data_IF_950493440146
#
_entry.id   IF_950493440146
#
_cell.length_a   1.000
_cell.length_b   1.000
_cell.length_c   1.000
_cell.angle_alpha   90.00
_cell.angle_beta   90.00
_cell.angle_gamma   90.00
#
_symmetry.space_group_name_H-M   'P 1'
#
loop_
_entity.id
_entity.type
_entity.pdbx_description
1 polymer ?
#
# COMPACT_ATOMS: atom_id res chain seq x y z
N UNK A 1 5.62 21.89 3.16
CA UNK A 1 4.65 22.27 3.39
C UNK A 1 3.97 20.07 2.89
N UNK A 2 2.98 19.71 4.14
CA UNK A 2 2.24 18.96 4.04
C UNK A 2 1.68 18.08 2.35
N UNK A 3 1.14 17.53 1.80
CA UNK A 3 0.35 16.68 1.10
C UNK A 3 -0.94 16.89 2.18
N UNK A 4 -1.69 17.28 0.97
CA UNK A 4 -3.07 17.84 1.30
C UNK A 4 -3.86 16.55 0.87
N UNK A 5 -4.79 16.33 2.22
CA UNK A 5 -6.02 14.92 2.34
C UNK A 5 -7.44 15.79 2.31
N UNK A 6 -7.55 17.32 1.62
CA UNK A 6 -8.27 17.42 1.54
C UNK A 6 -9.65 17.08 0.76
N UNK A 7 -8.96 15.62 -0.32
CA UNK A 7 -9.96 15.04 -1.30
C UNK A 7 -9.82 13.30 -0.64
N UNK A 8 -9.50 13.08 0.33
CA UNK A 8 -9.34 11.65 0.60
C UNK A 8 -11.19 11.31 1.13
N UNK A 9 -11.32 10.43 0.22
CA UNK A 9 -12.65 9.53 0.88
C UNK A 9 -12.56 8.35 1.22
N UNK A 10 -13.51 7.75 2.22
CA UNK A 10 -13.35 6.66 2.60
C UNK A 10 -14.30 5.74 1.92
N UNK A 11 -14.18 4.76 1.56
CA UNK A 11 -15.42 4.00 0.65
C UNK A 11 -15.19 2.75 1.75
N UNK A 12 -16.45 2.12 1.05
CA UNK A 12 -16.78 0.68 1.68
C UNK A 12 -16.59 -0.42 0.57
N UNK A 13 -15.13 -1.03 0.22
CA UNK A 13 -15.37 -1.57 -1.25
C UNK A 13 -15.53 -3.06 -1.11
N UNK A 14 -15.96 -3.83 -0.04
CA UNK A 14 -16.34 -4.66 0.35
C UNK A 14 -16.98 -5.31 1.80
N UNK A 15 -17.39 -6.38 2.29
CA UNK A 15 -17.95 -6.45 3.55
C UNK A 15 -16.59 -6.80 4.56
N UNK A 16 -16.26 -5.54 5.60
CA UNK A 16 -14.98 -5.71 6.46
C UNK A 16 -14.02 -4.70 5.63
N UNK A 17 -13.92 -4.04 4.36
CA UNK A 17 -12.79 -3.77 3.55
C UNK A 17 -13.37 -2.30 3.06
N UNK A 18 -12.56 -1.29 3.78
CA UNK A 18 -12.29 0.10 3.51
C UNK A 18 -11.00 0.33 2.39
N UNK A 19 -11.62 1.17 1.61
CA UNK A 19 -10.89 2.22 0.61
C UNK A 19 -10.45 3.19 1.19
N UNK A 20 -9.37 3.77 1.58
CA UNK A 20 -8.97 5.10 1.25
C UNK A 20 -8.13 6.05 0.07
N UNK A 21 -9.12 6.56 -0.35
CA UNK A 21 -8.79 7.01 -1.86
C UNK A 21 -8.72 8.14 -1.95
N UNK A 22 -7.29 8.98 -2.07
CA UNK A 22 -7.35 10.52 -2.62
C UNK A 22 -7.37 10.26 -4.46
N UNK A 23 -8.28 10.49 -4.99
CA UNK A 23 -8.52 10.64 -6.29
C UNK A 23 -7.60 12.10 -7.07
N UNK A 24 -7.37 11.91 -8.21
CA UNK A 24 -6.56 12.35 -9.13
C UNK A 24 -7.16 14.27 -9.23
N UNK A 25 -6.79 15.21 -9.15
CA UNK A 25 -7.63 16.37 -9.84
C UNK A 25 -6.11 17.07 -10.70
N UNK A 26 -6.93 17.48 -11.90
CA UNK A 26 -5.85 18.36 -12.81
C UNK A 26 -5.68 19.08 -12.55
N UNK A 27 -4.44 19.25 -12.63
CA UNK A 27 -3.43 20.29 -12.91
C UNK A 27 -2.95 20.64 -11.02
N UNK A 28 -3.33 19.66 -10.12
CA UNK A 28 -3.51 19.62 -8.61
C UNK A 28 -1.93 19.21 -8.46
N UNK A 29 -0.83 20.11 -7.74
CA UNK A 29 0.31 19.50 -6.91
C UNK A 29 0.03 19.66 -5.44
N UNK A 30 0.17 17.92 -5.09
CA UNK A 30 0.12 17.78 -3.54
C UNK A 30 1.37 18.40 -2.75
N UNK A 31 2.61 18.78 -2.99
CA UNK A 31 3.65 18.84 -2.48
C UNK A 31 4.04 20.40 -2.56
N UNK A 32 5.00 20.31 -4.02
CA UNK A 32 5.40 22.04 -3.97
C UNK A 32 4.69 22.54 -5.54
N UNK A 33 5.21 23.10 -5.76
CA UNK A 33 5.34 23.84 -7.19
C UNK A 33 6.14 22.95 -8.28
N UNK A 34 7.37 22.55 -7.60
CA UNK A 34 8.35 22.12 -8.39
C UNK A 34 8.10 20.80 -8.41
N UNK A 35 8.42 20.46 -9.75
CA UNK A 35 8.51 18.62 -10.03
C UNK A 35 9.02 17.75 -8.61
N UNK A 36 8.02 16.60 -8.75
CA UNK A 36 8.41 15.74 -7.26
C UNK A 36 7.70 14.31 -7.07
N UNK A 37 7.88 13.08 -6.41
CA UNK A 37 7.56 12.13 -6.93
C UNK A 37 5.92 11.61 -6.76
N UNK A 38 5.63 13.22 -6.00
CA UNK A 38 4.01 12.93 -5.90
C UNK A 38 3.00 12.93 -7.26
N UNK A 39 3.55 13.26 -8.23
CA UNK A 39 3.04 14.11 -9.40
C UNK A 39 2.74 12.78 -10.13
N UNK A 40 3.14 11.87 -10.32
CA UNK A 40 3.08 11.21 -11.31
C UNK A 40 1.69 10.12 -11.21
N UNK A 41 1.05 9.73 -9.10
CA UNK A 41 0.09 9.44 -9.24
C UNK A 41 -1.07 10.46 -8.81
N UNK A 42 -0.47 11.39 -8.76
CA UNK A 42 -1.57 12.52 -8.48
C UNK A 42 -2.21 12.83 -9.91
N UNK A 43 -1.85 12.76 -10.82
CA UNK A 43 -1.83 13.25 -12.22
C UNK A 43 -2.74 12.03 -13.01
N UNK A 44 -2.20 11.24 -12.21
CA UNK A 44 -2.31 9.80 -13.65
C UNK A 44 -3.82 9.16 -13.11
N UNK A 45 -3.72 8.40 -11.96
CA UNK A 45 -4.34 7.59 -11.32
C UNK A 45 -5.03 7.91 -9.52
N UNK A 46 -4.35 8.57 -8.91
CA UNK A 46 -4.35 9.34 -7.94
C UNK A 46 -3.85 8.14 -6.60
N UNK A 47 -4.03 8.21 -4.97
CA UNK A 47 -3.86 6.96 -4.38
C UNK A 47 -4.57 6.37 -3.65
N UNK A 48 -4.50 4.95 -3.41
CA UNK A 48 -5.34 4.37 -2.33
C UNK A 48 -4.57 3.29 -1.84
N UNK A 49 -5.09 3.14 -0.24
CA UNK A 49 -4.59 2.36 0.56
C UNK A 49 -6.15 1.69 1.45
N UNK A 50 -6.15 0.76 1.66
CA UNK A 50 -6.90 -0.03 2.44
C UNK A 50 -7.06 -0.81 3.43
N UNK A 51 -7.83 -1.03 4.73
CA UNK A 51 -7.86 -1.88 5.50
C UNK A 51 -9.30 -2.31 5.55
N UNK A 52 -8.38 -3.75 6.36
CA UNK A 52 -9.30 -4.94 6.90
C UNK A 52 -9.74 -4.25 8.04
N UNK A 53 -10.92 -4.44 8.73
CA UNK A 53 -11.77 -4.07 9.98
C UNK A 53 -12.41 -5.01 10.29
N UNK A 54 -12.68 -5.85 11.06
CA UNK A 54 -13.14 -7.40 12.13
C UNK A 54 -13.13 -7.25 13.19
N UNK A 55 -14.21 -6.80 13.98
CA UNK A 55 -14.48 -6.89 15.45
C UNK A 55 -13.46 -5.86 16.33
N UNK A 56 -12.44 -5.02 15.64
CA UNK A 56 -11.97 -4.16 16.89
C UNK A 56 -10.41 -4.64 16.11
N UNK A 57 -10.40 -5.75 15.77
CA UNK A 57 -8.72 -6.20 15.07
C UNK A 57 -8.62 -5.50 13.29
N UNK A 58 -7.65 -4.81 12.69
CA UNK A 58 -7.53 -4.07 11.60
C UNK A 58 -6.62 -4.68 10.94
N UNK A 59 -6.13 -5.09 9.73
CA UNK A 59 -4.78 -4.79 8.92
C UNK A 59 -4.68 -3.71 7.82
N UNK A 60 -4.30 -2.79 7.90
CA UNK A 60 -3.75 -1.67 6.96
C UNK A 60 -3.06 -2.73 5.74
N UNK A 61 -3.44 -1.95 4.66
CA UNK A 61 -2.72 -2.53 3.22
C UNK A 61 -2.24 -1.35 2.59
N UNK A 62 -0.62 -0.87 2.66
CA UNK A 62 -0.52 0.47 2.77
C UNK A 62 -0.50 1.10 3.56
N UNK A 63 0.44 2.58 3.23
CA UNK A 63 0.56 3.44 4.55
C UNK A 63 0.34 4.89 3.62
N UNK A 64 -0.10 5.03 2.39
CA UNK A 64 0.08 6.02 1.72
C UNK A 64 0.93 6.65 1.20
N UNK A 65 1.09 7.88 0.88
CA UNK A 65 1.85 8.83 0.34
C UNK A 65 2.41 10.11 1.43
N UNK A 66 1.86 9.92 2.77
CA UNK A 66 2.26 11.04 3.50
C UNK A 66 1.95 10.39 4.81
N UNK A 67 2.20 11.17 6.13
CA UNK A 67 1.97 10.90 7.69
C UNK A 67 0.60 11.45 7.67
N UNK A 68 -0.15 12.40 6.49
CA UNK A 68 -1.36 13.17 7.09
C UNK A 68 -2.28 12.00 6.58
N UNK A 69 -2.28 11.58 5.42
CA UNK A 69 -2.39 10.52 4.66
C UNK A 69 -2.70 8.83 5.76
N UNK A 70 -1.61 8.69 6.77
CA UNK A 70 -1.50 7.73 7.39
C UNK A 70 -2.22 7.75 8.76
N UNK A 71 -2.03 8.87 8.78
CA UNK A 71 -3.14 9.30 10.28
C UNK A 71 -4.29 9.44 9.83
N UNK A 72 -5.01 10.20 9.04
CA UNK A 72 -6.53 9.98 8.21
C UNK A 72 -6.89 8.18 8.46
N UNK A 73 -6.19 7.47 7.77
CA UNK A 73 -6.47 5.90 7.89
C UNK A 73 -6.22 5.71 9.17
N UNK A 74 -5.63 6.08 10.24
CA UNK A 74 -5.42 5.25 11.59
C UNK A 74 -6.22 5.92 12.43
N UNK A 75 -6.34 7.54 12.17
CA UNK A 75 -7.81 7.79 12.80
C UNK A 75 -9.47 7.21 12.43
N UNK A 76 -9.16 7.21 11.82
CA UNK A 76 -10.94 6.34 10.46
C UNK A 76 -11.02 5.33 11.07
N UNK A 77 -9.58 4.06 11.40
CA UNK A 77 -9.70 3.15 12.42
C UNK A 77 -10.46 2.96 13.81
N UNK A 78 -9.47 3.62 14.19
CA UNK A 78 -9.87 4.08 15.64
C UNK A 78 -11.45 4.60 16.09
N UNK A 79 -11.91 5.41 15.27
CA UNK A 79 -13.06 6.07 15.21
C UNK A 79 -14.16 4.59 15.27
N UNK A 80 -14.15 3.85 13.82
CA UNK A 80 -14.66 2.76 13.86
C UNK A 80 -14.44 1.63 14.97
N UNK A 81 -13.90 1.93 15.80
CA UNK A 81 -13.97 0.81 16.79
C UNK A 81 -12.21 -0.38 16.39
N UNK A 82 -11.79 0.28 16.65
CA UNK A 82 -10.30 -0.39 15.80
C UNK A 82 -9.43 -0.41 17.47
N UNK A 83 -8.90 -1.76 18.03
CA UNK A 83 -8.73 -1.70 19.08
C UNK A 83 -6.79 -2.27 19.29
N UNK A 84 -6.62 -2.99 17.86
CA UNK A 84 -5.72 -3.57 17.26
C UNK A 84 -5.25 -3.06 16.01
N UNK A 85 -4.29 -2.59 15.52
CA UNK A 85 -3.97 -2.34 13.89
C UNK A 85 -2.53 -2.82 13.93
N UNK A 86 -2.59 -3.81 12.27
CA UNK A 86 -1.16 -4.62 11.67
C UNK A 86 -1.56 -3.37 10.41
N UNK A 87 0.29 -3.73 10.17
CA UNK A 87 -0.01 -3.13 8.47
C UNK A 87 0.93 -3.99 7.34
N UNK A 88 0.57 -4.15 6.28
CA UNK A 88 0.76 -4.84 4.90
C UNK A 88 1.04 -4.42 4.40
N UNK A 89 2.61 -4.06 3.99
CA UNK A 89 3.20 -3.41 2.69
C UNK A 89 3.15 -4.72 1.67
N UNK A 90 2.67 -3.77 0.49
CA UNK A 90 2.78 -4.44 -0.67
C UNK A 90 4.03 -4.32 -1.55
N UNK A 91 4.30 -3.28 -1.41
CA UNK A 91 5.90 -3.51 -2.29
C UNK A 91 6.66 -1.75 -1.66
N UNK A 92 7.98 -1.34 -2.37
CA UNK A 92 8.76 -0.88 -1.80
C UNK A 92 8.27 0.48 -2.07
N UNK A 93 7.80 1.62 -2.97
CA UNK A 93 7.49 2.21 -3.48
C UNK A 93 6.69 3.28 -2.88
N UNK A 94 7.68 4.87 -3.11
CA UNK A 94 7.62 5.13 -1.91
C UNK A 94 5.70 5.68 -1.40
N UNK A 95 4.60 5.94 -2.57
CA UNK A 95 3.33 6.22 -2.05
C UNK A 95 2.84 4.87 -1.30
N UNK A 96 3.20 3.98 -1.21
CA UNK A 96 2.91 3.29 -0.21
C UNK A 96 3.44 2.53 1.33
N UNK A 97 4.99 3.56 1.23
CA UNK A 97 5.55 3.25 2.50
C UNK A 97 5.73 4.73 3.21
N UNK A 98 5.18 6.05 2.64
CA UNK A 98 5.80 7.10 3.19
C UNK A 98 5.29 7.64 4.32
N UNK A 99 3.84 7.13 4.66
CA UNK A 99 3.57 7.07 5.81
C UNK A 99 3.42 5.87 7.05
N UNK A 100 4.76 4.98 7.00
CA UNK A 100 5.05 4.28 7.84
C UNK A 100 4.91 4.59 9.32
N UNK A 101 5.91 5.34 9.46
CA UNK A 101 6.32 6.18 10.62
C UNK A 101 4.95 6.66 11.62
N UNK A 102 3.55 6.17 11.01
CA UNK A 102 2.45 6.79 11.95
C UNK A 102 1.99 5.17 12.52
N UNK A 103 2.97 4.05 12.32
CA UNK A 103 2.60 2.76 12.24
C UNK A 103 3.65 2.16 13.19
N UNK A 104 4.62 2.87 14.04
CA UNK A 104 5.87 2.33 14.10
C UNK A 104 5.59 1.53 15.41
N UNK A 105 4.62 1.64 15.97
CA UNK A 105 4.20 0.92 16.96
C UNK A 105 3.08 0.12 16.96
N UNK A 106 3.42 -0.26 15.56
CA UNK A 106 2.09 -1.44 15.48
C UNK A 106 3.24 -2.54 14.35
N UNK A 107 2.84 -3.88 14.42
CA UNK A 107 3.39 -4.91 13.93
C UNK A 107 3.78 -4.51 12.31
N UNK A 108 4.29 -3.97 11.46
CA UNK A 108 4.73 -3.98 9.89
C UNK A 108 5.29 -4.90 9.24
N UNK A 109 4.18 -5.37 8.76
CA UNK A 109 4.58 -7.02 7.94
C UNK A 109 5.33 -6.72 6.19
N UNK A 110 6.02 -7.28 5.62
CA UNK A 110 6.50 -7.37 4.12
C UNK A 110 6.53 -9.06 3.91
N UNK A 111 7.06 -8.54 2.57
CA UNK A 111 7.58 -9.74 1.87
C UNK A 111 9.53 -9.24 2.47
N UNK A 112 10.39 -10.20 2.54
CA UNK A 112 12.04 -10.27 2.45
C UNK A 112 11.96 -9.50 0.99
N UNK A 113 12.19 -9.82 0.22
CA UNK A 113 12.54 -8.80 -0.86
C UNK A 113 12.02 -7.00 -1.02
N UNK A 114 10.53 -6.97 0.08
CA UNK A 114 10.53 -5.19 0.36
C UNK A 114 11.19 -4.56 1.61
N UNK A 115 11.18 -5.72 2.02
CA UNK A 115 11.93 -5.23 3.44
C UNK A 115 13.68 -4.70 3.00
N UNK A 116 14.01 -5.55 1.99
CA UNK A 116 15.62 -5.58 1.45
C UNK A 116 15.66 -4.47 0.86
N UNK A 117 14.62 -4.29 0.05
CA UNK A 117 14.55 -3.23 -1.02
C UNK A 117 14.11 -1.42 -0.11
N UNK A 118 13.44 -1.68 0.75
CA UNK A 118 13.36 -0.75 1.65
C UNK A 118 14.64 -0.23 2.31
N UNK A 119 15.31 -1.05 3.15
CA UNK A 119 16.87 -1.22 3.35
C UNK A 119 17.57 -0.62 2.79
N UNK A 120 17.45 -0.36 1.69
CA UNK A 120 18.95 -0.32 0.49
C UNK A 120 18.26 1.13 -0.03
N UNK A 121 17.05 1.76 0.26
CA UNK A 121 16.37 2.59 -0.01
C UNK A 121 16.68 3.81 0.87
N UNK A 122 16.56 3.24 1.87
CA UNK A 122 16.38 4.24 3.32
C UNK A 122 17.03 5.77 3.28
N UNK A 123 18.06 5.46 2.52
CA UNK A 123 18.93 6.91 2.48
C UNK A 123 18.23 7.84 1.37
N UNK A 124 18.34 7.08 0.18
CA UNK A 124 17.54 7.69 -1.03
C UNK A 124 15.89 8.25 -1.04
N UNK A 125 15.17 7.63 0.22
CA UNK A 125 13.90 8.28 0.71
C UNK A 125 13.88 9.78 1.72
N UNK A 126 14.87 9.34 2.83
CA UNK A 126 15.11 10.29 3.33
C UNK A 126 15.40 11.79 2.60
N UNK A 127 16.46 11.74 1.54
CA UNK A 127 16.61 12.84 0.85
C UNK A 127 15.63 13.45 -0.47
N UNK A 128 14.72 12.79 -0.80
CA UNK A 128 13.62 12.56 -1.94
C UNK A 128 13.24 14.11 -1.52
N UNK A 129 12.14 14.50 -2.44
CA UNK A 129 11.11 15.44 -2.45
C UNK A 129 10.05 15.34 -2.85
N UNK A 130 9.08 14.98 -1.48
CA UNK A 130 9.09 15.30 -0.38
C UNK A 130 9.56 14.30 0.79
N UNK A 131 10.98 14.13 1.67
CA UNK A 131 11.47 13.21 2.41
C UNK A 131 10.55 12.37 2.66
N UNK A 132 11.09 11.28 3.00
CA UNK A 132 10.28 9.83 4.13
C UNK A 132 11.07 9.64 4.96
N UNK A 133 11.19 10.58 6.47
CA UNK A 133 12.24 10.41 7.44
C UNK A 133 11.41 10.76 8.50
N UNK A 134 11.41 9.61 9.42
CA UNK A 134 11.66 8.30 9.16
C UNK A 134 10.71 7.47 8.71
N UNK A 135 11.32 6.23 8.13
CA UNK A 135 10.70 5.49 7.70
C UNK A 135 10.54 4.51 8.54
N UNK A 136 9.50 3.80 9.43
CA UNK A 136 9.85 2.65 9.92
C UNK A 136 9.74 1.49 8.87
N UNK A 137 10.64 0.63 9.41
CA UNK A 137 10.67 -0.90 9.00
C UNK A 137 9.97 -1.63 9.45
N UNK A 138 9.57 -2.66 8.29
CA UNK A 138 9.00 -3.87 8.72
C UNK A 138 9.39 -4.61 9.54
N UNK A 139 8.48 -4.87 11.10
CA UNK A 139 8.88 -5.96 11.97
C UNK A 139 8.91 -7.54 11.95
N UNK A 140 7.86 -7.82 10.85
CA UNK A 140 7.49 -9.10 10.52
C UNK A 140 7.67 -9.43 9.39
N UNK A 141 8.83 -10.47 8.72
CA UNK A 141 9.15 -10.74 7.10
C UNK A 141 9.13 -12.29 7.15
N UNK A 142 8.35 -12.43 5.91
CA UNK A 142 8.36 -13.72 4.88
C UNK A 142 8.42 -13.61 3.89
N UNK A 143 8.80 -15.29 3.06
CA UNK A 143 9.01 -15.76 2.19
C UNK A 143 7.99 -15.90 1.70
N UNK A 144 7.73 -15.87 0.45
CA UNK A 144 6.48 -17.26 -0.24
C UNK A 144 5.19 -16.15 0.13
N UNK A 145 4.07 -17.22 0.19
CA UNK A 145 2.77 -17.21 1.05
C UNK A 145 2.74 -17.26 2.26
N UNK A 146 1.95 -16.55 2.81
CA UNK A 146 1.65 -16.23 4.19
C UNK A 146 0.06 -16.22 4.89
N UNK A 147 -0.35 -17.02 5.08
CA UNK A 147 -1.40 -17.43 5.82
C UNK A 147 -2.07 -16.43 7.02
N UNK A 148 -2.88 -15.31 6.82
CA UNK A 148 -3.49 -14.50 7.82
C UNK A 148 -4.59 -14.71 8.50
N UNK A 149 -4.82 -13.96 9.50
CA UNK A 149 -6.44 -13.76 10.17
C UNK A 149 -6.25 -12.55 10.75
N UNK A 150 -7.73 -11.51 10.41
CA UNK A 150 -7.82 -10.28 11.29
C UNK A 150 -9.42 -10.56 11.46
N UNK A 151 -9.29 -11.13 12.85
CA UNK A 151 -10.05 -11.82 13.87
C UNK A 151 -11.08 -12.95 12.60
N UNK A 152 -12.12 -12.48 12.40
CA UNK A 152 -12.59 -13.92 11.77
C UNK A 152 -12.74 -13.81 10.28
N UNK A 153 -12.10 -13.09 9.87
CA UNK A 153 -11.68 -12.34 8.14
C UNK A 153 -10.51 -13.47 7.95
N UNK A 154 -10.22 -14.63 7.23
CA UNK A 154 -9.05 -15.31 6.80
C UNK A 154 -8.42 -14.44 5.13
N UNK A 155 -7.33 -14.11 5.07
CA UNK A 155 -6.67 -13.87 4.43
C UNK A 155 -5.18 -14.29 4.03
N UNK A 156 -4.79 -14.17 2.73
CA UNK A 156 -3.34 -14.77 2.06
C UNK A 156 -2.80 -13.75 1.80
N UNK A 157 -1.32 -13.42 2.38
CA UNK A 157 -0.86 -12.93 1.76
C UNK A 157 -0.09 -13.65 0.38
N UNK A 158 0.22 -13.08 -1.08
CA UNK A 158 0.17 -13.81 -2.08
C UNK A 158 1.89 -13.10 -3.02
N UNK A 159 2.67 -13.01 -2.80
CA UNK A 159 3.61 -12.49 -3.98
C UNK A 159 3.44 -12.42 -5.15
N UNK A 160 3.40 -11.12 -5.77
CA UNK A 160 2.78 -11.40 -7.10
C UNK A 160 4.19 -10.53 -7.96
N UNK A 161 4.96 -10.83 -8.46
CA UNK A 161 6.03 -9.95 -9.44
C UNK A 161 5.27 -9.24 -11.05
N UNK A 162 4.37 -8.01 -10.81
CA UNK A 162 3.90 -7.99 -12.02
C UNK A 162 3.84 -6.39 -12.10
N UNK A 163 3.95 -5.50 -11.40
CA UNK A 163 4.10 -3.92 -11.03
C UNK A 163 5.86 -4.06 -10.59
N UNK A 164 6.21 -4.39 -9.48
CA UNK A 164 6.96 -4.56 -8.97
C UNK A 164 7.83 -5.60 -8.19
N UNK A 165 9.07 -6.45 -8.37
CA UNK A 165 9.66 -7.31 -8.35
C UNK A 165 9.16 -8.24 -7.16
N UNK A 166 9.03 -7.22 -5.91
CA UNK A 166 8.79 -7.21 -4.43
C UNK A 166 6.74 -7.26 -3.93
N UNK A 167 6.26 -7.03 -5.27
CA UNK A 167 4.54 -6.28 -5.00
C UNK A 167 4.36 -8.16 -4.53
N UNK A 168 3.44 -7.96 -3.85
CA UNK A 168 2.17 -8.83 -2.99
C UNK A 168 1.25 -7.91 -2.75
N UNK A 169 -0.05 -8.82 -2.63
CA UNK A 169 -1.40 -8.62 -2.87
C UNK A 169 -2.10 -9.00 -1.46
N UNK A 170 -2.76 -8.58 -1.18
CA UNK A 170 -4.03 -9.73 -0.12
C UNK A 170 -5.18 -10.84 -0.88
N UNK A 171 -5.19 -12.08 -0.60
CA UNK A 171 -6.00 -12.41 -1.38
C UNK A 171 -7.60 -13.41 -0.20
N UNK A 172 -8.52 -13.04 -0.49
CA UNK A 172 -9.54 -13.64 0.24
C UNK A 172 -10.10 -15.04 -0.43
N UNK A 173 -9.68 -15.80 0.84
CA UNK A 173 -10.12 -17.49 -0.32
C UNK A 173 -11.20 -17.39 -0.17
N UNK A 174 -12.26 -16.75 0.97
CA UNK A 174 -13.59 -17.19 0.44
C UNK A 174 -14.90 -16.62 -0.09
N UNK A 175 -13.94 -15.43 -0.55
CA UNK A 175 -14.64 -14.41 -1.86
C UNK A 175 -14.16 -14.09 -2.92
N UNK A 176 -13.18 -14.70 -3.26
CA UNK A 176 -12.31 -14.31 -4.35
C UNK A 176 -11.89 -12.91 -4.42
N UNK A 177 -11.25 -12.42 -3.70
CA UNK A 177 -11.68 -10.96 -3.05
C UNK A 177 -10.01 -10.55 -3.43
N UNK A 178 -9.45 -9.72 -4.40
CA UNK A 178 -8.03 -9.45 -4.32
C UNK A 178 -7.51 -7.52 -3.72
N UNK A 179 -7.10 -7.84 -3.21
CA UNK A 179 -6.21 -6.25 -3.09
C UNK A 179 -5.15 -6.63 -3.57
N UNK A 180 -5.34 -5.64 -5.34
CA UNK A 180 -3.41 -5.71 -5.73
C UNK A 180 -3.14 -5.07 -5.76
N UNK A 181 -3.50 -3.64 -4.81
CA UNK A 181 -2.08 -2.94 -5.08
C UNK A 181 -1.94 -2.53 -6.71
N UNK A 182 -1.06 -1.92 -6.95
CA UNK A 182 0.01 -1.28 -8.11
C UNK A 182 -0.20 -2.80 -9.32
N UNK A 183 -0.67 -3.80 -9.06
CA UNK A 183 -0.49 -5.16 -9.88
C UNK A 183 -1.48 -4.60 -10.79
N UNK A 184 -2.84 -4.44 -10.56
CA UNK A 184 -3.80 -4.13 -10.86
C UNK A 184 -4.55 -2.42 -11.10
N UNK A 185 -3.59 -1.67 -12.15
CA UNK A 185 -3.99 -0.34 -12.63
C UNK A 185 -5.57 -0.28 -12.92
N UNK A 186 -5.99 0.68 -12.80
CA UNK A 186 -7.18 1.45 -13.88
C UNK A 186 -6.68 1.83 -15.13
N UNK A 187 -7.38 1.50 -16.58
CA UNK A 187 -6.91 1.74 -17.70
C UNK A 187 -5.51 1.04 -18.01
N UNK A 188 -4.64 1.18 -17.50
CA UNK A 188 -3.06 0.55 -17.99
C UNK A 188 -2.74 0.46 -16.83
N UNK A 189 -1.54 -0.91 -16.54
CA UNK A 189 -0.71 -1.10 -15.75
C UNK A 189 0.45 -0.29 -15.93
N UNK A 190 0.65 0.39 -15.16
CA UNK A 190 2.31 1.02 -14.81
C UNK A 190 3.79 -0.03 -14.68
N UNK A 191 4.30 -0.51 -15.88
CA UNK A 191 5.40 -0.97 -15.67
C UNK A 191 6.55 -0.43 -15.40
N UNK A 192 6.86 -0.22 -14.22
CA UNK A 192 7.97 0.09 -13.29
C UNK A 192 9.16 -0.32 -13.89
N UNK A 193 9.44 -2.06 -14.20
CA UNK A 193 10.51 -2.85 -14.40
C UNK A 193 10.48 -3.34 -16.33
N UNK A 194 10.33 -2.64 -17.02
CA UNK A 194 9.80 -3.41 -18.14
C UNK A 194 11.18 -4.55 -18.73
N UNK A 195 12.33 -4.16 -18.23
CA UNK A 195 13.64 -5.75 -18.06
C UNK A 195 12.71 -6.76 -18.02
N UNK A 196 11.78 -7.07 -17.42
CA UNK A 196 10.66 -8.06 -15.94
C UNK A 196 9.71 -8.52 -17.07
N UNK A 197 9.18 -7.98 -17.94
CA UNK A 197 7.60 -7.96 -18.60
C UNK A 197 7.42 -9.47 -18.92
N UNK A 198 8.83 -10.92 -19.02
CA UNK A 198 8.50 -11.90 -19.29
C UNK A 198 7.85 -12.71 -17.93
N UNK A 199 8.65 -12.33 -16.59
CA UNK A 199 8.00 -12.42 -15.67
C UNK A 199 6.81 -11.95 -15.01
N UNK A 200 6.65 -10.60 -15.59
CA UNK A 200 4.93 -10.04 -15.66
C UNK A 200 4.09 -10.76 -15.93
N UNK A 201 4.63 -11.19 -17.69
CA UNK A 201 3.35 -12.14 -18.01
C UNK A 201 3.20 -13.68 -17.08
N UNK A 202 4.29 -14.15 -17.30
CA UNK A 202 4.25 -15.56 -16.10
C UNK A 202 3.26 -15.10 -14.78
N UNK A 203 3.66 -14.18 -14.39
CA UNK A 203 2.97 -14.12 -12.67
C UNK A 203 1.03 -13.54 -13.13
N UNK A 204 1.06 -12.78 -14.12
CA UNK A 204 -0.55 -12.56 -14.56
C UNK A 204 -0.95 -13.68 -15.55
N UNK A 205 -0.45 -14.64 -15.89
CA UNK A 205 -0.98 -15.80 -16.08
C UNK A 205 -1.30 -16.99 -14.81
N UNK A 206 -0.44 -16.82 -13.98
CA UNK A 206 -0.75 -17.13 -12.67
C UNK A 206 -1.59 -16.06 -11.77
N UNK A 207 -1.93 -15.07 -11.51
CA UNK A 207 -2.91 -14.75 -11.60
C UNK A 207 -4.59 -14.94 -11.71
N UNK A 208 -4.22 -15.34 -13.06
CA UNK A 208 -5.74 -15.85 -13.84
C UNK A 208 -6.04 -17.26 -13.16
N UNK A 209 -5.42 -17.81 -12.29
CA UNK A 209 -5.55 -19.18 -12.22
C UNK A 209 -6.41 -19.07 -10.28
N UNK A 210 -6.69 -18.24 -9.76
CA UNK A 210 -6.39 -18.04 -8.38
C UNK A 210 -8.31 -17.91 -8.09
#
# INVERSE_FOLDING_TARGET
>A
MTASISNLRVLEAAPNVLAFYDGRIDGMRLHSNEPNWLDDGAFSLGFASYAILDQGDALVYDTGISIEHAQAVRDELERRGATSIRVVLSHHHKDHVAGTAVFADCEIISSVKCARALSKNQKAFAKSSPPIDPLAMPTTVFDGVMELSVCSTSIELRPLDVHSFDGLTIYFPKTHLLLAGDTLEDTVTYVAEPHRLEIHCLELERLATW
#
